data_IF_515478532050
#
_entry.id   IF_515478532050
#
_cell.length_a   1.000
_cell.length_b   1.000
_cell.length_c   1.000
_cell.angle_alpha   90.00
_cell.angle_beta   90.00
_cell.angle_gamma   90.00
#
_symmetry.space_group_name_H-M   'P 1'
#
loop_
_entity.id
_entity.type
_entity.pdbx_description
1 polymer ?
#
# COMPACT_ATOMS: atom_id res chain seq x y z
N UNK A 1 -16.20 2.15 4.64
CA UNK A 1 -14.77 1.12 4.93
C UNK A 1 -13.67 2.70 4.31
N UNK A 2 -12.99 3.13 5.23
CA UNK A 2 -11.94 3.90 4.91
C UNK A 2 -10.90 3.39 4.00
N UNK A 3 -10.64 3.21 2.77
CA UNK A 3 -9.65 2.66 2.48
C UNK A 3 -8.37 2.84 3.03
N UNK A 4 -7.98 3.92 3.64
CA UNK A 4 -6.62 4.37 4.01
C UNK A 4 -6.23 4.27 5.13
N UNK A 5 -7.21 3.24 6.27
CA UNK A 5 -5.66 3.07 7.16
C UNK A 5 -5.81 1.57 7.13
N UNK A 6 -4.02 1.33 6.32
CA UNK A 6 -3.72 0.27 6.14
C UNK A 6 -3.11 0.02 7.92
N UNK A 7 -2.75 0.88 9.18
CA UNK A 7 -2.02 0.24 9.69
C UNK A 7 -2.17 1.47 11.14
N UNK A 8 -3.46 1.17 11.68
CA UNK A 8 -3.68 1.10 12.83
C UNK A 8 -5.10 0.84 13.52
N UNK A 9 -5.15 -0.26 14.38
CA UNK A 9 -6.40 -0.55 15.00
C UNK A 9 -6.55 0.36 16.07
N UNK A 10 -5.81 0.91 17.19
CA UNK A 10 -5.58 1.56 17.92
C UNK A 10 -6.25 2.89 17.95
N UNK A 11 -6.18 4.10 17.12
CA UNK A 11 -6.49 5.28 16.62
C UNK A 11 -7.68 5.82 16.45
N UNK A 12 -8.97 4.94 16.38
CA UNK A 12 -10.27 4.70 16.78
C UNK A 12 -10.71 5.21 17.73
N UNK A 13 -11.21 6.58 17.97
CA UNK A 13 -12.02 7.02 19.05
C UNK A 13 -12.68 6.34 20.38
N UNK A 14 -12.07 6.65 21.35
CA UNK A 14 -13.20 5.72 22.56
C UNK A 14 -14.49 5.35 22.04
N UNK A 15 -15.30 5.84 20.93
CA UNK A 15 -16.80 5.86 20.96
C UNK A 15 -16.87 4.41 19.89
N UNK A 16 -16.15 4.43 19.05
CA UNK A 16 -15.70 3.48 17.91
C UNK A 16 -15.33 2.07 18.71
N UNK A 17 -14.43 1.95 19.87
CA UNK A 17 -13.85 1.01 20.45
C UNK A 17 -15.45 0.22 21.23
N UNK A 18 -15.93 1.12 21.86
CA UNK A 18 -17.05 0.44 22.70
C UNK A 18 -18.20 -0.51 22.35
N UNK A 19 -18.59 0.06 20.93
CA UNK A 19 -19.70 -0.77 20.27
C UNK A 19 -18.78 -2.21 19.11
N UNK A 20 -17.41 -2.47 19.85
CA UNK A 20 -17.06 -3.17 18.83
C UNK A 20 -15.99 -4.22 19.79
N UNK A 21 -16.10 -4.18 20.97
CA UNK A 21 -15.07 -4.86 21.80
C UNK A 21 -16.48 -5.90 22.79
N UNK A 22 -17.27 -5.84 22.73
CA UNK A 22 -18.22 -6.86 23.87
C UNK A 22 -18.74 -7.98 23.17
N UNK A 23 -17.93 -8.44 22.35
CA UNK A 23 -18.73 -9.87 21.47
C UNK A 23 -17.34 -11.46 21.70
N UNK A 24 -16.07 -10.73 21.83
CA UNK A 24 -14.95 -12.11 21.56
C UNK A 24 -13.90 -12.10 22.51
N UNK A 25 -14.10 -11.86 24.37
CA UNK A 25 -13.18 -12.50 24.98
C UNK A 25 -13.29 -14.20 24.89
N UNK A 26 -12.19 -14.83 24.98
CA UNK A 26 -11.70 -16.22 25.17
C UNK A 26 -12.13 -16.76 23.53
N UNK A 27 -10.53 -17.32 22.94
CA UNK A 27 -9.63 -18.56 22.83
C UNK A 27 -8.36 -18.01 22.30
N UNK A 28 -7.82 -19.01 23.03
CA UNK A 28 -5.81 -18.96 23.50
C UNK A 28 -5.61 -19.84 23.01
N UNK A 29 -5.17 -20.76 22.52
CA UNK A 29 -5.15 -22.12 22.20
C UNK A 29 -5.31 -22.85 21.38
N UNK A 30 -5.18 -23.13 20.21
CA UNK A 30 -4.64 -24.40 19.18
C UNK A 30 -4.37 -24.36 17.66
N UNK A 31 -2.82 -23.99 17.81
CA UNK A 31 -2.53 -24.46 16.33
C UNK A 31 -2.13 -25.58 16.45
N UNK A 32 -3.17 -26.54 15.47
CA UNK A 32 -2.68 -27.76 14.58
C UNK A 32 -2.74 -27.58 13.48
N UNK A 33 -1.79 -27.68 12.50
CA UNK A 33 -0.72 -27.85 11.11
C UNK A 33 -2.05 -28.70 10.25
N UNK A 34 -2.82 -28.41 9.26
CA UNK A 34 -3.42 -28.97 8.28
C UNK A 34 -2.39 -28.74 7.18
N UNK A 35 -1.57 -29.43 6.32
CA UNK A 35 -0.46 -28.93 5.82
C UNK A 35 -1.00 -30.30 4.39
N UNK A 36 -1.46 -29.92 3.15
CA UNK A 36 -1.70 -31.10 2.03
C UNK A 36 -1.69 -30.34 0.64
N UNK A 37 -1.33 -29.29 0.35
CA UNK A 37 -0.96 -29.32 -1.39
C UNK A 37 -0.65 -27.74 -1.26
N UNK A 38 0.53 -27.60 -0.81
CA UNK A 38 1.75 -26.56 -1.62
C UNK A 38 2.45 -26.38 -1.96
N UNK A 39 2.86 -26.98 -3.74
CA UNK A 39 3.30 -26.94 -4.73
C UNK A 39 3.99 -25.61 -4.96
N UNK A 40 4.96 -25.38 -3.54
CA UNK A 40 5.68 -24.03 -3.28
C UNK A 40 7.00 -24.30 -3.80
N UNK A 41 7.27 -23.15 -4.66
CA UNK A 41 8.80 -23.18 -5.69
C UNK A 41 9.96 -23.18 -4.98
N UNK A 42 9.72 -22.12 -3.62
CA UNK A 42 11.13 -21.72 -3.31
C UNK A 42 11.80 -22.29 -2.10
N UNK A 43 12.58 -23.17 -2.79
CA UNK A 43 13.95 -24.10 -2.20
C UNK A 43 14.26 -23.28 -0.59
N UNK A 44 14.44 -21.96 -0.84
CA UNK A 44 15.09 -21.18 -0.05
C UNK A 44 13.95 -21.23 1.50
N UNK A 45 13.37 -20.79 0.97
CA UNK A 45 12.19 -20.88 2.00
C UNK A 45 11.86 -21.87 2.90
N UNK A 46 11.76 -23.02 1.94
CA UNK A 46 11.62 -24.54 2.40
C UNK A 46 12.61 -24.45 3.34
N UNK A 47 14.26 -23.95 3.49
CA UNK A 47 14.85 -24.75 4.04
C UNK A 47 15.03 -23.73 5.49
N UNK A 48 14.70 -22.50 5.35
CA UNK A 48 14.38 -21.63 6.40
C UNK A 48 13.17 -21.67 7.51
N UNK A 49 12.01 -22.54 6.82
CA UNK A 49 11.06 -22.93 7.98
C UNK A 49 11.59 -23.43 8.81
N UNK A 50 12.67 -24.31 9.05
CA UNK A 50 13.10 -25.23 10.56
C UNK A 50 13.64 -23.69 11.46
N UNK A 51 13.91 -22.76 10.66
CA UNK A 51 14.33 -21.56 11.88
C UNK A 51 12.94 -21.01 12.06
N UNK A 52 11.79 -20.84 11.92
CA UNK A 52 10.57 -20.03 12.26
C UNK A 52 10.45 -19.79 13.73
N UNK A 53 11.21 -21.24 14.14
CA UNK A 53 10.79 -20.80 15.81
C UNK A 53 11.77 -19.90 16.27
N UNK A 54 13.08 -19.85 15.62
CA UNK A 54 14.25 -18.70 16.18
C UNK A 54 13.88 -17.80 15.91
N UNK A 55 12.84 -17.41 14.66
CA UNK A 55 12.86 -15.88 14.25
C UNK A 55 13.00 -14.93 15.65
N UNK A 56 12.09 -15.01 16.39
CA UNK A 56 11.53 -14.16 17.55
C UNK A 56 12.46 -14.08 18.89
N UNK A 57 13.73 -14.94 18.90
CA UNK A 57 14.95 -14.96 19.43
C UNK A 57 15.80 -13.84 18.66
N UNK A 58 16.43 -14.20 17.79
CA UNK A 58 17.07 -14.21 16.95
C UNK A 58 16.71 -12.36 16.93
N UNK A 59 15.75 -11.83 16.97
CA UNK A 59 15.27 -10.41 16.36
C UNK A 59 15.71 -10.27 18.02
N UNK A 60 15.19 -10.47 19.10
CA UNK A 60 15.18 -10.04 20.18
C UNK A 60 17.11 -9.61 20.66
N UNK A 61 17.73 -10.89 20.43
CA UNK A 61 18.90 -10.63 20.61
C UNK A 61 20.27 -9.79 19.87
N UNK A 62 19.42 -9.67 18.32
CA UNK A 62 19.93 -9.12 17.34
C UNK A 62 19.28 -6.88 17.82
N UNK A 63 18.23 -7.20 18.34
CA UNK A 63 17.86 -5.85 18.66
C UNK A 63 18.32 -5.25 19.94
N UNK A 64 18.95 -6.00 20.94
CA UNK A 64 19.90 -5.56 22.24
C UNK A 64 20.82 -5.30 21.77
N UNK A 65 21.71 -5.91 20.18
CA UNK A 65 23.13 -5.57 20.42
C UNK A 65 23.04 -4.52 19.64
N UNK A 66 22.59 -4.25 18.48
CA UNK A 66 22.22 -3.09 17.74
C UNK A 66 21.79 -1.56 18.85
N UNK A 67 20.95 -1.67 19.38
CA UNK A 67 20.26 -0.75 20.19
C UNK A 67 22.03 -0.17 20.78
N UNK A 68 22.70 -1.21 22.01
CA UNK A 68 23.69 -0.78 22.23
C UNK A 68 25.05 0.24 21.00
N UNK A 69 25.22 -0.70 19.91
CA UNK A 69 25.95 -0.06 19.21
C UNK A 69 25.10 1.48 18.43
N UNK A 70 24.36 1.73 18.36
CA UNK A 70 23.67 2.61 17.68
C UNK A 70 23.80 3.91 18.74
N UNK A 71 23.40 3.59 20.53
CA UNK A 71 24.08 4.73 21.04
C UNK A 71 25.45 5.23 21.15
N UNK A 72 26.75 4.45 21.14
CA UNK A 72 28.15 4.39 21.25
C UNK A 72 28.44 4.71 20.01
N UNK A 73 28.42 3.99 18.90
CA UNK A 73 28.70 4.48 17.38
C UNK A 73 27.70 4.13 16.30
N UNK A 74 27.06 4.91 16.26
CA UNK A 74 26.08 5.05 15.37
C UNK A 74 26.75 4.69 13.39
N UNK A 75 26.26 3.93 12.98
CA UNK A 75 26.70 3.60 11.91
C UNK A 75 26.12 2.98 10.49
N UNK A 76 26.48 2.83 9.02
CA UNK A 76 25.34 2.36 7.79
C UNK A 76 24.71 0.71 8.54
N UNK A 77 25.52 -0.11 8.82
CA UNK A 77 24.85 -1.63 9.45
C UNK A 77 24.41 -1.65 10.58
N UNK A 78 24.26 -0.70 11.60
CA UNK A 78 23.65 -0.52 12.73
C UNK A 78 22.26 -0.09 12.14
N UNK A 79 21.80 1.24 11.17
CA UNK A 79 21.03 1.61 10.79
C UNK A 79 20.25 0.43 9.71
N UNK A 80 21.10 -0.26 9.03
CA UNK A 80 20.53 -1.28 8.12
C UNK A 80 19.67 -2.45 8.94
N UNK A 81 20.22 -3.31 9.94
CA UNK A 81 19.85 -3.74 11.67
C UNK A 81 18.76 -3.55 11.83
N UNK A 82 18.74 -1.78 11.90
CA UNK A 82 17.50 -1.24 12.99
C UNK A 82 16.52 -1.64 11.50
N UNK A 83 16.53 -1.24 10.69
CA UNK A 83 15.60 -1.38 9.07
C UNK A 83 15.12 -2.78 9.22
N UNK A 84 16.16 -3.90 9.35
CA UNK A 84 15.36 -4.93 8.81
C UNK A 84 14.80 -5.48 10.45
N UNK A 85 15.40 -5.22 11.14
CA UNK A 85 14.40 -5.54 12.01
C UNK A 85 12.90 -5.33 12.48
N UNK A 86 13.15 -3.85 11.98
CA UNK A 86 11.63 -3.37 12.13
C UNK A 86 10.56 -3.86 11.21
N UNK A 87 11.23 -4.46 9.88
CA UNK A 87 10.44 -5.29 8.95
C UNK A 87 9.45 -6.57 9.70
N UNK A 88 10.71 -6.91 10.59
CA UNK A 88 10.43 -8.20 11.10
C UNK A 88 9.18 -8.27 12.31
N UNK A 89 9.33 -7.27 12.89
CA UNK A 89 8.42 -6.75 14.02
C UNK A 89 7.12 -6.43 13.50
N UNK A 90 6.94 -5.64 12.32
CA UNK A 90 5.73 -5.12 11.55
C UNK A 90 5.01 -6.62 10.87
N UNK A 91 6.13 -7.41 10.50
CA UNK A 91 5.65 -8.72 9.83
C UNK A 91 4.85 -9.82 11.03
N UNK A 92 5.08 -9.78 11.88
CA UNK A 92 4.54 -10.38 13.52
C UNK A 92 3.86 -9.50 14.12
N UNK A 93 3.03 -8.89 13.49
CA UNK A 93 2.17 -7.74 14.24
C UNK A 93 2.51 -7.16 15.50
N UNK A 94 3.75 -7.06 16.03
CA UNK A 94 4.02 -6.14 17.22
C UNK A 94 4.40 -4.62 16.91
N UNK A 95 3.91 -3.91 16.74
CA UNK A 95 4.41 -2.86 16.03
C UNK A 95 5.31 -1.36 16.82
N UNK A 96 5.46 -1.93 18.39
CA UNK A 96 5.78 -1.06 19.48
C UNK A 96 7.31 -1.38 19.04
N UNK A 97 7.68 -2.20 19.06
CA UNK A 97 9.74 -2.28 19.23
C UNK A 97 9.93 -2.03 17.91
N UNK A 98 8.78 -2.08 17.19
CA UNK A 98 9.30 -2.33 15.18
C UNK A 98 9.51 -0.41 15.60
N UNK A 99 7.90 0.53 15.60
CA UNK A 99 8.08 1.69 15.41
C UNK A 99 9.30 2.38 15.73
N UNK A 100 9.75 2.14 17.27
CA UNK A 100 11.20 2.38 18.12
C UNK A 100 12.25 2.19 16.89
N UNK A 101 12.40 1.27 16.58
CA UNK A 101 13.45 1.08 15.32
C UNK A 101 13.64 1.62 14.38
N UNK A 102 12.28 1.70 13.46
CA UNK A 102 12.35 2.69 12.75
C UNK A 102 12.44 4.11 12.86
N UNK A 103 11.66 4.71 13.80
CA UNK A 103 12.57 5.94 14.58
C UNK A 103 13.90 6.42 14.82
N UNK A 104 14.30 5.61 15.47
CA UNK A 104 15.58 5.23 15.83
C UNK A 104 16.91 5.18 14.08
N UNK A 105 16.35 4.53 13.12
CA UNK A 105 16.98 4.41 12.07
C UNK A 105 16.76 5.53 11.30
N UNK A 106 15.61 5.96 11.17
CA UNK A 106 15.63 7.52 10.29
C UNK A 106 16.28 8.31 10.75
N UNK A 107 16.40 8.58 12.50
CA UNK A 107 16.98 9.70 12.61
C UNK A 107 18.60 9.64 13.05
N UNK A 108 19.16 8.22 12.78
CA UNK A 108 20.50 7.88 12.91
C UNK A 108 20.76 7.88 11.55
N UNK A 109 20.25 7.96 10.15
CA UNK A 109 20.94 7.95 9.05
C UNK A 109 21.31 9.44 8.70
N UNK A 110 20.04 10.92 9.59
CA UNK A 110 20.01 12.50 9.76
C UNK A 110 21.31 12.39 10.35
N UNK A 111 21.76 11.55 11.69
CA UNK A 111 23.39 12.39 12.06
C UNK A 111 24.65 12.08 11.37
N UNK A 112 24.03 10.60 10.76
CA UNK A 112 25.49 10.13 10.22
C UNK A 112 25.65 11.28 8.69
N UNK A 113 24.18 11.96 8.32
CA UNK A 113 24.31 12.25 6.94
C UNK A 113 24.40 11.86 6.06
N UNK A 114 23.59 11.21 5.76
CA UNK A 114 22.60 10.16 5.00
C UNK A 114 21.96 11.25 4.02
N UNK A 115 21.35 12.45 4.67
CA UNK A 115 20.37 13.18 4.16
C UNK A 115 21.08 14.47 3.52
N UNK A 116 22.27 14.59 2.96
CA UNK A 116 23.04 15.41 2.80
C UNK A 116 22.31 16.07 1.02
N UNK A 117 22.61 17.33 1.04
CA UNK A 117 21.95 17.71 0.01
C UNK A 117 23.25 17.64 -0.97
N UNK A 118 23.37 17.63 -1.99
CA UNK A 118 24.73 18.12 -3.05
C UNK A 118 25.28 19.23 -2.27
N UNK A 119 26.34 19.61 -1.96
CA UNK A 119 26.90 21.04 -1.84
C UNK A 119 27.95 21.21 -2.87
N UNK A 120 28.07 22.24 -3.44
CA UNK A 120 29.10 22.50 -4.84
C UNK A 120 30.47 21.44 -4.68
N UNK A 121 30.19 21.26 -5.96
CA UNK A 121 31.01 20.35 -6.77
C UNK A 121 32.50 19.82 -6.54
N UNK A 122 32.91 19.85 -5.38
CA UNK A 122 33.81 19.34 -4.71
C UNK A 122 33.98 18.19 -3.33
N UNK A 123 32.69 17.64 -3.33
CA UNK A 123 32.59 16.57 -2.07
C UNK A 123 32.11 14.93 -2.99
N UNK A 124 32.91 13.97 -2.73
CA UNK A 124 33.01 12.51 -2.85
C UNK A 124 31.36 11.94 -2.86
N UNK A 125 31.03 12.33 -3.30
CA UNK A 125 29.27 12.05 -3.67
C UNK A 125 29.00 10.66 -4.69
N UNK A 126 30.01 10.35 -4.95
CA UNK A 126 30.18 9.40 -6.00
C UNK A 126 30.69 8.01 -5.47
N UNK A 127 31.23 7.68 -4.22
CA UNK A 127 31.65 7.01 -3.48
C UNK A 127 30.36 5.89 -3.30
N UNK A 128 31.20 4.52 -3.71
CA UNK A 128 29.51 3.44 -3.15
C UNK A 128 29.04 3.49 -1.46
N UNK A 129 30.02 4.07 -0.21
CA UNK A 129 29.28 3.97 0.79
C UNK A 129 28.28 5.02 0.66
N UNK A 130 28.78 6.42 -0.14
CA UNK A 130 27.94 7.33 0.03
C UNK A 130 26.46 7.34 -0.46
N UNK A 131 26.28 6.33 -1.41
CA UNK A 131 25.28 5.40 -1.89
C UNK A 131 24.42 4.48 -1.42
N UNK A 132 25.06 4.06 -0.22
CA UNK A 132 24.40 2.99 0.17
C UNK A 132 23.73 3.20 1.65
N UNK A 133 24.49 4.84 2.08
CA UNK A 133 23.68 5.48 3.01
C UNK A 133 22.99 6.60 2.44
N UNK A 134 22.53 6.74 1.11
CA UNK A 134 21.65 7.53 0.88
C UNK A 134 20.10 5.87 0.56
N UNK A 135 20.64 5.14 -0.11
CA UNK A 135 19.60 3.82 -0.21
C UNK A 135 19.02 3.48 1.28
N UNK A 136 19.89 3.46 2.39
CA UNK A 136 19.55 3.15 3.83
C UNK A 136 18.55 4.36 4.13
N UNK A 137 19.04 5.74 3.80
CA UNK A 137 17.83 7.01 4.53
C UNK A 137 16.45 6.42 3.55
N UNK A 138 16.35 6.58 2.22
CA UNK A 138 15.57 6.21 1.38
C UNK A 138 14.88 5.21 2.19
N UNK A 139 15.67 3.64 2.12
CA UNK A 139 14.46 2.79 2.97
C UNK A 139 13.59 2.94 3.87
N UNK A 140 14.41 4.26 5.03
CA UNK A 140 13.88 4.10 6.42
C UNK A 140 12.82 5.01 5.97
N UNK A 141 12.79 5.76 5.15
CA UNK A 141 11.78 7.01 4.77
C UNK A 141 10.37 6.32 3.88
N UNK A 142 10.57 5.18 3.49
CA UNK A 142 9.52 4.74 2.58
C UNK A 142 9.06 4.32 3.25
N UNK A 143 9.84 3.26 4.46
CA UNK A 143 8.80 2.88 5.73
C UNK A 143 8.21 3.54 6.85
N UNK A 144 8.47 4.84 6.97
CA UNK A 144 7.75 6.00 7.38
C UNK A 144 6.51 6.15 6.84
N UNK A 145 6.99 6.34 5.39
CA UNK A 145 5.75 6.56 4.56
C UNK A 145 4.65 5.72 4.36
N UNK A 146 5.27 4.37 4.46
CA UNK A 146 4.14 3.10 4.74
C UNK A 146 3.17 3.41 5.77
N UNK A 147 3.99 3.06 7.13
CA UNK A 147 3.60 2.92 8.37
C UNK A 147 2.92 3.78 8.74
N UNK A 148 3.34 5.59 8.24
CA UNK A 148 2.30 6.56 8.86
C UNK A 148 2.98 7.04 10.58
N UNK A 149 3.57 6.33 10.42
CA UNK A 149 4.54 6.28 12.12
C UNK A 149 5.72 6.70 12.26
N UNK A 150 6.34 7.59 13.16
CA UNK A 150 5.67 8.84 13.95
C UNK A 150 4.75 9.64 13.30
N UNK A 151 3.49 9.85 13.73
CA UNK A 151 2.66 10.91 12.83
C UNK A 151 3.49 11.85 12.57
N UNK A 152 3.58 12.48 13.47
CA UNK A 152 4.31 13.83 13.09
C UNK A 152 5.51 14.59 12.24
N UNK A 153 6.43 13.01 11.55
CA UNK A 153 7.21 12.66 10.67
C UNK A 153 6.40 13.05 9.35
N UNK A 154 5.14 12.70 9.10
CA UNK A 154 4.41 12.33 7.91
C UNK A 154 4.08 13.72 7.71
N UNK A 155 3.56 14.34 8.43
CA UNK A 155 2.87 16.07 7.71
C UNK A 155 3.50 17.04 7.15
N UNK A 156 5.17 16.35 7.50
CA UNK A 156 6.49 17.27 6.23
C UNK A 156 6.95 16.39 5.99
N UNK A 157 6.55 14.87 5.51
CA UNK A 157 7.83 14.27 5.16
C UNK A 157 8.49 14.20 3.76
N UNK A 158 7.71 14.60 2.91
CA UNK A 158 8.17 15.02 1.72
C UNK A 158 9.16 16.23 1.39
N UNK A 159 8.59 16.82 2.95
CA UNK A 159 9.00 18.50 2.34
C UNK A 159 10.51 18.38 3.61
N UNK A 160 10.98 17.30 3.83
CA UNK A 160 12.01 17.38 4.58
C UNK A 160 12.91 16.67 3.94
N UNK A 161 12.43 15.64 2.72
CA UNK A 161 13.05 14.86 1.46
C UNK A 161 13.10 15.52 0.54
N UNK A 162 12.61 17.32 0.40
CA UNK A 162 12.69 17.90 -0.91
C UNK A 162 14.44 18.29 -1.10
N UNK A 163 14.68 18.47 -2.32
CA UNK A 163 16.01 18.33 -2.53
C UNK A 163 16.88 17.20 -2.38
N UNK A 164 16.61 16.47 -1.62
CA UNK A 164 17.77 15.06 -1.48
C UNK A 164 17.77 14.37 -2.89
N UNK A 165 18.92 14.00 -3.28
CA UNK A 165 19.42 13.31 -4.05
C UNK A 165 18.53 12.13 -4.40
N UNK A 166 18.06 11.47 -5.36
CA UNK A 166 17.20 10.31 -5.44
C UNK A 166 18.11 8.98 -5.76
N UNK A 167 18.14 7.65 -5.23
CA UNK A 167 19.24 6.93 -5.93
C UNK A 167 19.80 6.75 -7.29
N UNK A 168 21.11 6.34 -6.86
CA UNK A 168 21.70 6.19 -8.35
C UNK A 168 22.33 4.68 -8.97
N UNK A 169 22.70 4.76 -9.95
CA UNK A 169 23.42 3.25 -9.84
C UNK A 169 24.87 3.81 -9.08
N UNK A 170 25.53 2.90 -8.69
CA UNK A 170 26.60 2.82 -7.91
C UNK A 170 28.30 2.86 -8.31
N UNK A 171 28.21 3.34 -9.70
CA UNK A 171 29.25 4.17 -10.28
C UNK A 171 28.67 5.39 -11.40
N UNK A 172 27.29 5.99 -11.02
CA UNK A 172 27.00 7.18 -11.90
C UNK A 172 26.69 8.27 -10.67
N UNK A 173 26.49 9.45 -11.09
CA UNK A 173 25.96 10.64 -11.11
C UNK A 173 24.63 10.71 -10.77
N UNK A 174 24.50 11.19 -9.51
CA UNK A 174 22.81 11.63 -8.88
C UNK A 174 22.33 12.41 -10.18
N UNK A 175 21.08 11.77 -10.87
CA UNK A 175 20.17 12.85 -11.77
C UNK A 175 18.71 13.26 -11.43
N UNK A 176 18.00 12.65 -10.29
CA UNK A 176 16.90 13.19 -10.34
C UNK A 176 16.71 13.50 -8.45
N UNK A 177 15.83 14.62 -8.17
CA UNK A 177 15.53 14.73 -6.89
C UNK A 177 13.70 15.25 -7.19
N UNK A 178 13.22 15.29 -5.60
CA UNK A 178 12.30 15.87 -5.47
C UNK A 178 11.97 16.82 -5.26
N UNK A 179 10.96 18.37 -5.70
CA UNK A 179 11.28 19.51 -5.12
C UNK A 179 9.94 19.40 -3.59
N UNK A 180 9.47 20.54 -2.71
CA UNK A 180 8.64 20.91 -1.78
C UNK A 180 6.95 20.02 -2.00
N UNK A 181 7.26 20.19 -3.22
CA UNK A 181 5.52 19.96 -3.87
C UNK A 181 5.70 18.58 -5.02
N UNK A 182 6.48 17.84 -4.41
CA UNK A 182 7.32 16.50 -4.58
C UNK A 182 7.15 16.46 -6.16
N UNK A 183 7.46 17.67 -7.43
CA UNK A 183 7.70 17.44 -8.71
C UNK A 183 9.08 17.04 -9.08
N UNK A 184 9.07 16.18 -9.67
CA UNK A 184 10.37 15.83 -10.23
C UNK A 184 11.05 16.63 -10.81
N UNK A 185 12.55 16.83 -10.06
CA UNK A 185 13.60 17.65 -10.72
C UNK A 185 14.71 16.74 -11.20
N UNK A 186 15.55 17.50 -12.64
CA UNK A 186 16.20 16.38 -12.92
C UNK A 186 17.57 17.66 -12.12
N UNK A 187 18.77 16.40 -12.21
CA UNK A 187 20.03 17.18 -11.50
C UNK A 187 21.02 17.05 -12.61
N UNK A 188 20.83 18.59 -13.13
CA UNK A 188 22.45 19.02 -14.28
C UNK A 188 23.52 18.19 -13.75
N UNK A 189 24.33 17.30 -14.39
CA UNK A 189 25.70 17.40 -14.40
C UNK A 189 26.36 18.40 -14.98
N UNK A 190 27.61 18.88 -14.73
CA UNK A 190 28.54 19.74 -15.49
C UNK A 190 28.64 19.07 -17.51
N UNK A 191 28.61 17.83 -16.97
CA UNK A 191 28.48 17.91 -18.85
C UNK A 191 27.19 17.93 -19.73
N UNK A 192 26.10 18.49 -19.23
CA UNK A 192 24.53 18.51 -19.67
C UNK A 192 23.58 17.28 -20.23
N UNK A 193 24.34 16.09 -19.32
CA UNK A 193 23.61 14.90 -20.14
C UNK A 193 22.61 14.48 -18.90
N UNK A 194 21.23 14.48 -19.09
CA UNK A 194 20.31 13.86 -18.08
C UNK A 194 20.15 12.04 -18.51
N UNK A 195 21.09 11.74 -16.86
CA UNK A 195 21.09 10.57 -17.44
C UNK A 195 19.39 9.82 -16.72
N UNK A 196 18.78 8.52 -17.24
CA UNK A 196 17.44 8.09 -17.20
C UNK A 196 17.57 7.95 -15.82
N UNK A 197 15.75 7.98 -15.06
CA UNK A 197 15.47 7.89 -14.04
C UNK A 197 15.86 5.64 -13.63
N UNK A 198 16.23 5.73 -12.21
CA UNK A 198 16.35 4.18 -11.59
C UNK A 198 15.28 4.22 -11.24
N UNK A 199 15.33 2.33 -10.75
CA UNK A 199 14.19 1.91 -10.26
C UNK A 199 14.04 2.19 -9.05
N UNK A 200 14.72 2.50 -7.86
CA UNK A 200 14.70 2.80 -6.76
C UNK A 200 14.27 4.02 -6.46
N UNK A 201 14.55 4.85 -7.85
CA UNK A 201 14.19 6.70 -7.94
C UNK A 201 12.16 6.56 -8.42
N UNK A 202 12.15 5.41 -8.59
CA UNK A 202 10.70 5.60 -9.06
C UNK A 202 9.96 5.48 -8.56
N UNK A 203 10.26 4.10 -7.59
CA UNK A 203 9.22 3.67 -6.57
C UNK A 203 9.35 4.72 -5.32
N UNK A 204 10.37 5.56 -5.20
CA UNK A 204 9.96 6.59 -4.05
C UNK A 204 9.60 7.58 -4.53
N UNK A 205 9.30 7.94 -5.44
CA UNK A 205 8.53 8.82 -6.39
C UNK A 205 7.40 8.51 -6.21
N UNK A 206 6.73 7.49 -6.56
CA UNK A 206 5.30 7.01 -6.54
C UNK A 206 4.84 6.72 -4.47
N UNK A 207 5.56 6.44 -3.71
CA UNK A 207 5.73 6.33 -2.80
C UNK A 207 5.12 7.31 -1.76
N UNK A 208 5.87 8.69 -2.27
CA UNK A 208 5.69 10.15 -1.51
C UNK A 208 4.32 10.37 -1.94
N UNK A 209 3.72 9.83 -3.24
CA UNK A 209 2.45 10.16 -3.57
C UNK A 209 1.47 9.87 -2.61
N UNK A 210 2.08 7.97 -2.55
CA UNK A 210 1.22 6.86 -1.45
C UNK A 210 0.83 8.03 -0.31
N UNK A 211 2.02 8.57 0.63
CA UNK A 211 2.00 9.09 1.85
C UNK A 211 1.22 10.53 1.43
N UNK A 212 1.11 11.20 0.52
CA UNK A 212 0.36 12.26 0.14
C UNK A 212 -1.10 12.20 0.14
N UNK A 213 -1.51 11.23 -0.64
CA UNK A 213 -2.96 10.26 -0.56
C UNK A 213 -3.06 9.82 0.83
N UNK A 214 -2.48 9.30 1.82
CA UNK A 214 -2.80 8.65 3.04
C UNK A 214 -3.18 10.22 3.37
N UNK A 215 -2.57 11.24 3.93
CA UNK A 215 -2.68 12.24 4.22
C UNK A 215 -4.19 13.11 4.20
N UNK A 216 -4.04 13.08 3.06
CA UNK A 216 -4.97 13.68 1.64
C UNK A 216 -6.69 13.20 2.88
N UNK A 217 -6.31 11.94 2.55
CA UNK A 217 -7.78 10.80 3.38
C UNK A 217 -8.11 11.16 4.57
N UNK A 218 -6.98 11.45 5.24
CA UNK A 218 -6.95 11.62 7.30
C UNK A 218 -7.96 12.94 6.98
N UNK A 219 -7.38 14.16 6.36
CA UNK A 219 -8.14 15.30 6.56
C UNK A 219 -9.09 15.51 5.79
N UNK A 220 -9.44 14.51 5.03
CA UNK A 220 -10.76 14.82 4.35
C UNK A 220 -11.88 14.05 5.29
N UNK A 221 -11.53 13.01 6.27
CA UNK A 221 -12.76 12.61 6.81
C UNK A 221 -12.72 13.51 8.09
N UNK A 222 -12.25 14.31 7.91
CA UNK A 222 -11.94 15.79 9.28
C UNK A 222 -12.59 17.24 9.03
N UNK A 223 -12.37 17.46 7.27
CA UNK A 223 -12.91 18.46 7.04
C UNK A 223 -13.79 18.39 5.78
N UNK A 224 -14.94 19.13 5.29
CA UNK A 224 -16.21 19.63 4.58
C UNK A 224 -15.70 20.63 3.87
N UNK A 225 -13.94 20.82 2.52
CA UNK A 225 -15.22 21.28 1.44
C UNK A 225 -14.47 21.66 0.24
N UNK A 226 -12.36 21.74 0.47
CA UNK A 226 -11.35 21.93 -0.29
C UNK A 226 -11.02 20.71 -1.49
N UNK A 227 -11.68 19.44 -0.65
CA UNK A 227 -11.09 18.38 -1.17
C UNK A 227 -10.77 17.99 -2.90
N UNK A 228 -11.94 18.28 -3.72
CA UNK A 228 -12.41 17.89 -5.25
C UNK A 228 -10.19 18.40 -5.67
N UNK A 229 -10.52 19.95 -5.65
CA UNK A 229 -9.41 20.36 -6.53
C UNK A 229 -8.04 19.90 -6.07
N UNK A 230 -7.72 19.49 -4.72
CA UNK A 230 -6.15 18.99 -4.82
C UNK A 230 -6.45 17.12 -4.71
N UNK A 231 -7.85 16.62 -4.87
CA UNK A 231 -7.89 15.51 -5.43
C UNK A 231 -7.15 15.53 -7.02
N UNK A 232 -7.79 15.79 -7.48
CA UNK A 232 -7.28 16.39 -9.35
C UNK A 232 -6.30 16.46 -9.07
N UNK A 233 -5.50 17.28 -8.29
CA UNK A 233 -4.22 17.61 -8.81
C UNK A 233 -3.21 16.80 -8.19
N UNK A 234 -3.49 15.70 -7.16
CA UNK A 234 -2.55 14.56 -6.78
C UNK A 234 -3.06 13.30 -7.35
N UNK A 235 -4.06 13.41 -8.13
CA UNK A 235 -4.22 12.08 -9.04
C UNK A 235 -3.22 12.53 -10.36
N UNK A 236 -3.62 13.85 -11.18
CA UNK A 236 -2.63 14.18 -12.06
C UNK A 236 -1.18 13.81 -11.59
N UNK A 237 -0.83 14.53 -10.75
CA UNK A 237 0.77 14.23 -10.69
C UNK A 237 1.37 12.50 -10.20
N UNK A 238 0.45 12.10 -9.65
CA UNK A 238 0.56 10.54 -9.53
C UNK A 238 0.90 9.64 -11.16
N UNK A 239 -0.23 10.31 -11.89
CA UNK A 239 -0.03 9.64 -13.56
C UNK A 239 1.26 10.13 -14.22
N UNK A 240 1.22 11.16 -13.83
CA UNK A 240 2.58 11.76 -14.53
C UNK A 240 4.11 11.49 -14.13
N UNK A 241 4.26 10.81 -12.69
CA UNK A 241 5.32 10.17 -12.25
C UNK A 241 5.51 8.54 -12.83
N UNK A 242 3.95 7.99 -12.82
CA UNK A 242 3.72 6.59 -13.20
C UNK A 242 4.17 6.42 -14.43
N UNK A 243 3.88 7.67 -15.56
CA UNK A 243 4.14 7.63 -16.80
C UNK A 243 5.81 7.85 -17.19
N UNK A 244 6.63 8.27 -15.99
CA UNK A 244 8.01 8.77 -16.32
C UNK A 244 9.14 6.88 -16.71
N UNK A 245 8.06 5.95 -15.99
CA UNK A 245 8.51 4.91 -15.53
C UNK A 245 8.20 3.70 -16.88
N UNK A 246 7.14 4.52 -18.26
CA UNK A 246 7.43 4.02 -19.50
C UNK A 246 8.35 3.10 -19.84
N UNK A 247 9.00 3.42 -20.58
CA UNK A 247 10.33 3.53 -20.59
C UNK A 247 10.76 2.16 -20.47
N UNK A 248 10.91 1.79 -18.88
CA UNK A 248 11.49 0.80 -17.96
C UNK A 248 11.05 -0.01 -17.96
N UNK A 249 9.97 -0.18 -18.06
CA UNK A 249 8.40 -0.94 -18.40
C UNK A 249 8.53 -1.54 -19.61
N UNK A 250 9.16 -1.01 -20.70
CA UNK A 250 8.69 -1.14 -22.38
C UNK A 250 10.49 -2.16 -22.34
N UNK A 251 11.46 -1.85 -21.26
CA UNK A 251 13.23 -2.26 -21.82
C UNK A 251 12.64 -3.34 -20.64
N UNK A 252 12.09 -3.44 -19.89
CA UNK A 252 11.85 -4.85 -18.48
C UNK A 252 11.72 -6.31 -19.04
N UNK A 253 11.59 -6.19 -20.84
CA UNK A 253 10.82 -7.43 -21.18
C UNK A 253 12.57 -7.61 -21.86
N UNK A 254 14.35 -7.09 -21.44
CA UNK A 254 15.14 -7.68 -21.99
C UNK A 254 15.88 -8.50 -20.82
N UNK A 255 16.65 -9.61 -21.19
CA UNK A 255 17.50 -10.18 -20.68
C UNK A 255 18.62 -9.83 -19.46
N UNK A 256 18.54 -8.45 -19.34
CA UNK A 256 19.23 -8.04 -18.24
C UNK A 256 18.62 -7.62 -16.94
N UNK A 257 17.84 -7.54 -16.88
CA UNK A 257 16.88 -7.44 -15.21
C UNK A 257 17.01 -8.11 -14.27
N UNK A 258 17.61 -7.55 -13.06
CA UNK A 258 17.52 -8.19 -11.70
C UNK A 258 16.01 -8.34 -11.16
N UNK A 259 15.54 -9.94 -10.27
CA UNK A 259 14.52 -9.66 -9.94
C UNK A 259 14.09 -8.94 -8.93
N UNK A 260 15.18 -8.33 -8.44
CA UNK A 260 14.66 -7.18 -7.30
C UNK A 260 14.58 -5.95 -8.18
N UNK A 261 14.99 -5.28 -9.31
CA UNK A 261 14.15 -4.53 -10.14
C UNK A 261 13.00 -4.56 -10.74
N UNK A 262 12.61 -6.16 -10.98
CA UNK A 262 11.40 -6.13 -11.39
C UNK A 262 10.14 -6.11 -9.92
N UNK A 263 10.91 -6.66 -8.44
CA UNK A 263 9.98 -6.45 -7.58
C UNK A 263 9.79 -5.19 -6.97
N UNK A 264 11.04 -4.07 -7.15
CA UNK A 264 10.26 -2.45 -6.91
C UNK A 264 9.30 -2.44 -8.18
N UNK A 265 9.84 -2.49 -9.36
CA UNK A 265 8.30 -2.09 -10.77
C UNK A 265 7.29 -2.20 -10.36
N UNK A 266 7.14 -3.43 -9.50
CA UNK A 266 6.24 -4.54 -9.63
C UNK A 266 4.96 -3.22 -8.31
N UNK A 267 5.79 -3.41 -7.29
CA UNK A 267 5.71 -2.50 -5.80
C UNK A 267 5.38 -1.12 -6.25
N UNK A 268 5.79 -0.57 -7.42
CA UNK A 268 5.70 0.91 -7.87
C UNK A 268 4.34 0.70 -8.48
N UNK A 269 4.37 0.13 -9.25
CA UNK A 269 2.69 -0.44 -9.87
C UNK A 269 1.51 -0.26 -9.57
N UNK A 270 1.57 -1.05 -8.50
CA UNK A 270 0.39 -1.19 -7.51
C UNK A 270 0.43 -0.46 -6.52
N UNK A 271 1.12 0.62 -6.16
CA UNK A 271 1.37 1.82 -5.51
C UNK A 271 0.47 2.75 -6.21
N UNK A 272 0.82 2.83 -7.53
CA UNK A 272 0.52 3.30 -8.70
C UNK A 272 -1.06 3.22 -8.45
N UNK A 273 -1.60 2.26 -9.00
CA UNK A 273 -3.32 2.00 -8.88
C UNK A 273 -3.61 2.16 -7.84
N UNK A 274 -3.07 1.87 -6.19
CA UNK A 274 -3.88 1.88 -5.23
C UNK A 274 -4.06 3.32 -4.81
N UNK A 275 -3.09 3.97 -5.12
CA UNK A 275 -3.20 5.73 -5.03
C UNK A 275 -4.59 6.19 -5.53
N UNK A 276 -4.31 5.80 -7.26
CA UNK A 276 -6.01 6.41 -7.75
C UNK A 276 -7.49 5.20 -7.38
N UNK A 277 -6.85 4.29 -6.87
CA UNK A 277 -8.13 3.65 -6.19
C UNK A 277 -8.95 4.45 -5.04
N UNK A 278 -7.60 4.57 -4.30
CA UNK A 278 -8.01 5.40 -2.96
C UNK A 278 -8.80 6.77 -3.28
N UNK A 279 -8.06 7.19 -4.14
CA UNK A 279 -8.62 9.04 -4.17
C UNK A 279 -9.84 9.00 -4.69
N UNK A 280 -10.28 8.18 -5.52
CA UNK A 280 -11.39 8.15 -6.70
C UNK A 280 -12.46 7.71 -5.27
N UNK A 281 -11.90 6.97 -4.82
CA UNK A 281 -13.25 6.02 -4.14
C UNK A 281 -13.97 6.89 -2.61
N UNK A 282 -13.22 8.25 -2.67
CA UNK A 282 -13.04 8.90 -1.59
C UNK A 282 -14.82 9.83 -1.65
N UNK A 283 -14.77 10.61 -3.14
CA UNK A 283 -16.36 10.65 -3.39
C UNK A 283 -16.79 9.90 -4.10
N UNK A 284 -16.98 8.38 -4.11
CA UNK A 284 -18.53 7.70 -4.40
C UNK A 284 -18.58 6.98 -3.56
N UNK A 285 -19.98 7.26 -2.98
CA UNK A 285 -20.39 6.34 -1.65
C UNK A 285 -20.53 5.20 -1.73
N UNK A 286 -20.43 4.37 -2.63
CA UNK A 286 -20.46 2.74 -2.77
C UNK A 286 -19.14 1.93 -2.36
N UNK A 287 -18.24 3.13 -2.38
CA UNK A 287 -16.68 2.63 -2.30
C UNK A 287 -16.01 3.58 -0.89
N UNK A 288 -16.52 4.71 -0.19
CA UNK A 288 -16.47 4.96 0.84
C UNK A 288 -17.06 4.64 1.81
N UNK A 289 -18.37 4.20 1.71
CA UNK A 289 -19.80 4.12 2.41
C UNK A 289 -20.22 5.50 3.55
N UNK A 290 -19.66 6.66 2.31
CA UNK A 290 -19.47 7.79 2.60
C UNK A 290 -21.24 8.88 2.00
N UNK A 291 -21.75 8.99 2.73
CA UNK A 291 -23.38 9.84 1.70
C UNK A 291 -22.44 10.51 0.83
N UNK A 292 -23.36 10.73 -0.28
CA UNK A 292 -22.97 11.29 -1.54
C UNK A 292 -23.25 13.26 -0.86
N UNK A 293 -21.76 13.89 -1.14
CA UNK A 293 -21.67 15.20 -1.24
C UNK A 293 -22.47 15.65 -2.14
N UNK A 294 -23.63 16.18 -2.13
CA UNK A 294 -24.47 17.28 -2.86
C UNK A 294 -23.94 18.43 -3.54
N UNK A 295 -22.27 18.97 -3.01
CA UNK A 295 -22.21 19.62 -4.00
C UNK A 295 -21.05 18.85 -5.08
N UNK A 296 -20.84 17.64 -5.26
CA UNK A 296 -20.01 16.72 -5.76
C UNK A 296 -21.57 16.72 -7.32
N UNK A 297 -21.17 17.33 -8.56
CA UNK A 297 -21.69 16.68 -9.93
C UNK A 297 -21.94 15.30 -10.00
N UNK A 298 -23.30 14.71 -9.90
CA UNK A 298 -23.18 13.53 -10.49
C UNK A 298 -22.56 12.54 -11.33
N UNK A 299 -22.39 13.77 -12.09
CA UNK A 299 -21.09 13.02 -13.76
C UNK A 299 -20.04 12.91 -13.41
N UNK A 300 -19.39 13.95 -12.12
CA UNK A 300 -17.86 13.67 -11.49
C UNK A 300 -17.95 12.46 -10.99
N UNK A 301 -18.59 12.25 -10.09
CA UNK A 301 -18.35 11.34 -9.53
C UNK A 301 -19.18 9.55 -10.20
N UNK A 302 -19.78 9.83 -11.15
CA UNK A 302 -19.48 8.78 -11.99
C UNK A 302 -18.35 8.03 -12.86
N UNK A 303 -17.91 9.38 -13.21
CA UNK A 303 -16.23 9.66 -13.61
C UNK A 303 -15.13 8.82 -12.74
N UNK A 304 -15.37 9.47 -11.37
CA UNK A 304 -14.56 8.97 -10.39
C UNK A 304 -15.28 7.70 -10.08
N UNK A 305 -16.28 6.58 -10.55
CA UNK A 305 -16.94 5.54 -10.02
C UNK A 305 -15.89 4.39 -11.35
N UNK A 306 -15.91 5.04 -12.29
CA UNK A 306 -14.81 4.35 -13.28
C UNK A 306 -13.77 4.38 -13.55
N UNK A 307 -13.14 5.31 -12.77
CA UNK A 307 -11.81 5.10 -12.82
C UNK A 307 -10.85 4.52 -11.65
N UNK A 308 -11.95 4.48 -10.28
CA UNK A 308 -11.65 3.19 -9.32
C UNK A 308 -11.93 1.87 -9.78
N UNK A 309 -12.73 1.46 -10.77
CA UNK A 309 -12.96 0.14 -11.28
C UNK A 309 -12.11 0.14 -12.49
N UNK A 310 -11.74 0.70 -13.42
CA UNK A 310 -10.57 0.41 -14.41
C UNK A 310 -9.24 0.50 -13.51
N UNK A 311 -8.96 1.09 -12.51
CA UNK A 311 -7.86 0.64 -11.69
C UNK A 311 -7.58 -0.52 -11.21
N UNK A 312 -9.13 -0.81 -10.50
CA UNK A 312 -9.24 -2.12 -9.66
C UNK A 312 -9.21 -3.06 -11.01
N UNK A 313 -9.27 -3.31 -12.06
CA UNK A 313 -8.73 -4.16 -12.76
C UNK A 313 -7.37 -4.39 -13.35
N UNK A 314 -7.03 -2.97 -13.60
CA UNK A 314 -5.22 -2.83 -13.86
C UNK A 314 -4.34 -3.45 -12.67
N UNK A 315 -4.94 -3.17 -11.14
CA UNK A 315 -4.10 -3.64 -10.27
C UNK A 315 -4.39 -5.57 -10.22
N UNK A 316 -5.13 -5.86 -10.70
CA UNK A 316 -6.02 -7.66 -10.68
C UNK A 316 -4.95 -7.66 -11.98
N UNK A 317 -5.10 -6.89 -13.18
CA UNK A 317 -3.94 -7.79 -14.39
C UNK A 317 -2.37 -8.04 -13.76
N UNK A 318 -1.71 -6.98 -12.97
CA UNK A 318 -0.80 -6.92 -12.37
C UNK A 318 -0.41 -8.30 -11.08
N UNK A 319 -1.75 -8.57 -10.44
CA UNK A 319 -1.53 -9.89 -9.62
C UNK A 319 -1.99 -10.93 -10.34
N UNK A 320 -2.33 -11.04 -11.46
CA UNK A 320 -2.43 -11.83 -12.00
C UNK A 320 -1.56 -13.54 -11.96
N UNK A 321 0.36 -13.43 -12.14
CA UNK A 321 0.69 -14.12 -12.02
C UNK A 321 0.95 -15.14 -10.44
N UNK A 322 0.35 -14.30 -9.49
CA UNK A 322 0.55 -14.19 -8.12
C UNK A 322 -0.93 -15.20 -7.86
N UNK A 323 -2.14 -14.63 -8.55
CA UNK A 323 -3.52 -14.98 -8.06
C UNK A 323 -3.77 -16.97 -8.98
N UNK A 324 -3.31 -16.77 -9.68
CA UNK A 324 -3.16 -18.33 -10.66
C UNK A 324 -1.71 -19.07 -10.53
N UNK A 325 -0.96 -18.94 -9.43
CA UNK A 325 -0.03 -19.87 -9.27
C UNK A 325 1.16 -19.96 -10.18
N UNK A 326 1.25 -18.93 -10.76
CA UNK A 326 1.96 -18.81 -12.12
C UNK A 326 3.68 -17.85 -11.02
N UNK A 327 3.51 -17.44 -9.85
CA UNK A 327 4.85 -16.59 -9.05
C UNK A 327 4.73 -16.83 -7.61
N UNK A 328 5.51 -16.92 -7.03
CA UNK A 328 5.58 -16.89 -5.77
C UNK A 328 4.93 -15.87 -4.77
N UNK A 329 4.32 -16.36 -4.10
CA UNK A 329 3.24 -15.04 -3.35
C UNK A 329 4.04 -14.74 -2.17
N UNK A 330 4.92 -15.06 -2.12
CA UNK A 330 5.81 -14.63 -0.52
C UNK A 330 6.64 -13.41 -0.91
N UNK A 331 6.75 -13.40 -2.12
CA UNK A 331 7.58 -11.87 -2.61
C UNK A 331 6.72 -11.06 -2.43
N UNK A 332 5.24 -11.16 -2.64
CA UNK A 332 4.23 -9.93 -2.29
C UNK A 332 3.95 -8.84 -0.89
N UNK A 333 4.58 -7.99 -0.84
CA UNK A 333 4.96 -6.96 0.24
C UNK A 333 3.67 -6.96 0.71
N UNK A 334 3.33 -6.61 2.12
CA UNK A 334 2.03 -6.51 2.69
C UNK A 334 1.39 -5.23 2.45
N UNK A 335 2.08 -4.42 2.01
CA UNK A 335 1.30 -3.02 1.21
C UNK A 335 0.77 -3.65 0.10
N UNK A 336 1.08 -4.11 -0.99
CA UNK A 336 0.54 -4.66 -2.06
C UNK A 336 -0.56 -5.65 -1.83
N UNK A 337 -0.40 -6.73 -0.88
CA UNK A 337 -1.66 -7.30 -0.21
C UNK A 337 -2.65 -6.59 0.28
N UNK A 338 -2.79 -5.60 0.79
CA UNK A 338 -3.57 -4.41 1.67
C UNK A 338 -4.21 -4.12 -0.23
N UNK A 339 -3.41 -3.44 -1.12
CA UNK A 339 -4.17 -2.95 -2.15
C UNK A 339 -4.91 -4.53 -3.12
N UNK A 340 -4.49 -5.53 -2.95
CA UNK A 340 -5.65 -6.95 -3.15
C UNK A 340 -6.86 -7.32 -2.37
N UNK A 341 -6.69 -6.49 -1.27
CA UNK A 341 -7.95 -6.95 -0.22
C UNK A 341 -8.88 -5.47 -0.66
N UNK A 342 -8.30 -4.29 -0.76
CA UNK A 342 -9.19 -3.67 -1.40
C UNK A 342 -10.17 -3.34 -2.82
N UNK A 343 -9.11 -3.91 -4.21
CA UNK A 343 -9.76 -4.38 -4.93
C UNK A 343 -10.65 -5.56 -4.98
N UNK A 344 -10.37 -6.02 -4.13
CA UNK A 344 -11.49 -7.63 -3.84
C UNK A 344 -13.04 -7.10 -2.95
N UNK A 345 -12.63 -5.58 -2.38
CA UNK A 345 -13.83 -5.45 -1.47
C UNK A 345 -14.44 -4.49 -3.25
N UNK A 346 -14.02 -3.71 -3.56
CA UNK A 346 -14.19 -2.48 -4.81
C UNK A 346 -15.06 -3.68 -5.57
N UNK A 347 -14.40 -5.03 -6.80
CA UNK A 347 -15.47 -5.98 -7.20
C UNK A 347 -16.65 -6.57 -6.39
N UNK A 348 -16.47 -6.96 -5.38
CA UNK A 348 -17.60 -7.21 -3.89
C UNK A 348 -18.94 -6.66 -4.29
N UNK A 349 -18.74 -4.89 -4.12
CA UNK A 349 -19.15 -3.80 -3.96
C UNK A 349 -20.32 -3.50 -5.40
N UNK A 350 -19.02 -3.69 -6.32
CA UNK A 350 -19.63 -3.27 -7.73
C UNK A 350 -20.77 -4.41 -8.15
N UNK A 351 -20.31 -6.04 -8.13
CA UNK A 351 -21.26 -6.62 -8.31
C UNK A 351 -22.77 -6.79 -7.32
N UNK A 352 -22.58 -6.42 -5.85
CA UNK A 352 -23.81 -6.27 -5.24
C UNK A 352 -24.51 -5.39 -5.98
N UNK A 353 -24.19 -4.08 -6.02
CA UNK A 353 -24.48 -2.64 -6.64
C UNK A 353 -25.42 -3.64 -8.04
N UNK A 354 -24.53 -3.76 -8.95
CA UNK A 354 -25.17 -4.05 -10.81
C UNK A 354 -27.11 -5.63 -10.14
N UNK A 355 -26.11 -6.78 -8.90
CA UNK A 355 -27.69 -7.49 -8.99
C UNK A 355 -28.49 -6.51 -8.32
N UNK A 356 -28.73 -5.53 -7.55
CA UNK A 356 -29.65 -4.81 -6.75
C UNK A 356 -30.39 -3.96 -8.00
N UNK A 357 -29.94 -3.50 -8.94
CA UNK A 357 -30.31 -3.19 -10.30
C UNK A 357 -32.10 -3.55 -10.96
N UNK A 358 -32.60 -3.09 -10.88
CA UNK A 358 -33.75 -3.59 -11.68
C UNK A 358 -33.65 -4.14 -13.61
N UNK A 359 -33.84 -5.19 -14.02
CA UNK A 359 -33.45 -6.65 -15.40
C UNK A 359 -33.25 -5.15 -16.70
N UNK A 360 -33.93 -3.79 -16.13
CA UNK A 360 -34.86 -3.23 -17.30
C UNK A 360 -33.40 -2.22 -18.06
N UNK A 361 -32.35 -1.64 -17.13
CA UNK A 361 -31.19 -1.24 -17.36
C UNK A 361 -29.88 -1.61 -17.61
N UNK A 362 -29.55 -3.12 -17.53
CA UNK A 362 -28.83 -3.92 -18.25
C UNK A 362 -27.71 -3.92 -18.99
N UNK A 363 -26.68 -3.25 -19.08
CA UNK A 363 -26.06 -3.45 -20.91
C UNK A 363 -25.74 -5.24 -20.45
N UNK A 364 -25.80 -5.96 -21.86
CA UNK A 364 -25.28 -7.39 -21.92
C UNK A 364 -23.86 -7.08 -21.59
N UNK A 365 -23.34 -7.73 -20.33
CA UNK A 365 -22.39 -8.29 -19.65
C UNK A 365 -22.02 -8.61 -18.92
N UNK A 366 -22.79 -10.27 -19.09
CA UNK A 366 -22.94 -11.60 -17.96
C UNK A 366 -21.44 -12.32 -17.38
N UNK A 367 -20.64 -11.85 -18.95
CA UNK A 367 -19.01 -12.62 -18.54
C UNK A 367 -18.18 -12.35 -17.35
N UNK A 368 -18.70 -10.83 -17.40
CA UNK A 368 -17.82 -9.85 -16.42
C UNK A 368 -18.19 -10.29 -14.93
N UNK A 369 -19.14 -10.19 -14.85
CA UNK A 369 -19.83 -10.55 -13.78
C UNK A 369 -18.90 -11.93 -13.09
N UNK A 370 -19.37 -12.76 -13.38
CA UNK A 370 -18.35 -14.42 -13.23
C UNK A 370 -17.05 -14.07 -12.63
N UNK A 371 -16.78 -13.28 -13.67
CA UNK A 371 -15.04 -13.05 -13.38
C UNK A 371 -14.41 -12.30 -12.22
N UNK A 372 -15.08 -11.56 -12.16
CA UNK A 372 -14.80 -10.89 -10.82
C UNK A 372 -14.75 -11.34 -9.29
N UNK A 373 -16.41 -12.56 -9.24
CA UNK A 373 -16.48 -13.06 -8.22
C UNK A 373 -15.17 -14.15 -8.13
N UNK A 374 -14.38 -14.66 -9.23
CA UNK A 374 -13.54 -15.52 -9.39
C UNK A 374 -12.71 -14.98 -8.81
N UNK A 375 -12.10 -13.70 -9.32
CA UNK A 375 -10.96 -13.08 -8.78
C UNK A 375 -10.90 -13.06 -7.50
N UNK A 376 -12.04 -12.60 -6.53
CA UNK A 376 -12.28 -11.96 -5.06
C UNK A 376 -11.93 -13.46 -4.61
N UNK A 377 -11.99 -14.72 -5.20
CA UNK A 377 -12.50 -15.74 -4.43
C UNK A 377 -10.48 -16.01 -4.48
N UNK A 378 -9.72 -15.73 -5.27
CA UNK A 378 -8.36 -16.23 -5.74
C UNK A 378 -7.40 -14.71 -5.05
N UNK A 379 -7.98 -13.84 -4.69
CA UNK A 379 -7.74 -12.41 -3.87
C UNK A 379 -7.26 -13.21 -2.63
N UNK A 380 -8.88 -13.77 -2.23
CA UNK A 380 -8.91 -13.85 -0.99
C UNK A 380 -7.72 -15.74 -0.33
N UNK A 381 -7.38 -16.82 -1.38
CA UNK A 381 -6.41 -17.48 -1.54
C UNK A 381 -5.24 -16.94 -1.26
N UNK A 382 -5.09 -16.08 -2.15
CA UNK A 382 -3.57 -15.15 -1.93
C UNK A 382 -3.54 -14.64 -0.19
N UNK A 383 -4.49 -14.40 0.07
CA UNK A 383 -4.53 -12.95 1.52
C UNK A 383 -4.18 -14.47 2.49
N UNK A 384 -4.96 -15.26 2.25
CA UNK A 384 -4.60 -16.53 3.72
C UNK A 384 -3.23 -17.10 3.37
N UNK A 385 -2.56 -17.46 2.25
CA UNK A 385 -1.30 -17.38 1.95
C UNK A 385 -0.16 -16.45 2.66
N UNK A 386 -0.29 -15.50 2.38
CA UNK A 386 0.78 -14.25 2.47
C UNK A 386 0.76 -13.53 4.34
N UNK A 387 -0.91 -13.37 4.95
CA UNK A 387 -0.66 -13.13 6.29
C UNK A 387 -0.06 -14.14 7.00
N UNK A 388 0.43 -15.18 6.83
CA UNK A 388 1.40 -16.24 7.89
C UNK A 388 2.55 -15.48 7.44
N UNK A 389 3.06 -14.75 6.89
CA UNK A 389 4.16 -13.65 6.63
C UNK A 389 3.85 -12.26 7.34
N UNK A 390 2.88 -11.66 6.65
CA UNK A 390 2.24 -10.49 7.43
C UNK A 390 0.92 -10.40 8.29
N UNK A 391 0.77 -10.50 9.81
CA UNK A 391 -0.14 -10.43 10.44
C UNK A 391 -0.75 -9.32 9.98
N UNK A 392 -0.34 -8.00 9.61
CA UNK A 392 -0.88 -6.90 9.90
C UNK A 392 -2.51 -7.46 8.72
N UNK A 393 -1.61 -8.68 7.34
CA UNK A 393 -3.37 -8.77 6.71
C UNK A 393 -4.11 -9.42 6.93
N UNK A 394 -4.20 -9.90 8.39
CA UNK A 394 -4.88 -10.70 8.75
C UNK A 394 -6.21 -10.07 8.86
N UNK A 395 -6.73 -9.34 9.29
CA UNK A 395 -7.95 -8.39 9.69
C UNK A 395 -8.29 -8.11 8.14
N UNK A 396 -7.52 -7.53 7.35
CA UNK A 396 -8.36 -7.68 5.62
C UNK A 396 -8.69 -8.95 4.96
N UNK A 397 -8.29 -9.65 5.59
CA UNK A 397 -8.59 -11.49 5.21
C UNK A 397 -9.94 -11.61 5.53
N UNK A 398 -9.62 -11.47 6.87
CA UNK A 398 -11.16 -12.17 7.58
C UNK A 398 -12.17 -10.82 7.26
N UNK A 399 -12.19 -9.59 6.99
CA UNK A 399 -12.98 -8.76 6.43
C UNK A 399 -13.56 -9.21 5.22
N UNK A 400 -12.65 -9.60 4.42
CA UNK A 400 -12.95 -9.89 2.76
C UNK A 400 -14.01 -11.12 2.82
N UNK A 401 -13.58 -12.21 3.53
CA UNK A 401 -13.83 -13.31 3.75
C UNK A 401 -15.59 -13.13 4.43
N UNK A 402 -15.96 -12.63 5.17
CA UNK A 402 -17.06 -12.30 5.67
C UNK A 402 -17.92 -11.37 4.72
N UNK A 403 -17.36 -10.71 3.99
CA UNK A 403 -17.63 -9.90 3.38
C UNK A 403 -18.08 -10.47 1.69
N UNK A 404 -17.47 -11.71 1.15
CA UNK A 404 -17.97 -12.76 0.37
C UNK A 404 -18.83 -13.96 0.68
N UNK A 405 -18.88 -14.44 2.06
CA UNK A 405 -20.05 -15.34 2.26
C UNK A 405 -21.41 -14.56 2.78
N UNK A 406 -21.38 -12.68 2.99
CA UNK A 406 -22.38 -12.30 3.27
C UNK A 406 -22.88 -12.01 1.42
N UNK A 407 -22.47 -11.65 0.64
CA UNK A 407 -22.71 -11.95 -1.11
C UNK A 407 -23.12 -13.08 -1.67
N UNK A 408 -22.59 -14.46 -1.53
CA UNK A 408 -23.23 -14.90 -1.80
C UNK A 408 -24.82 -15.43 -1.20
N UNK A 409 -24.99 -15.23 0.47
CA UNK A 409 -26.37 -15.02 0.99
C UNK A 409 -27.25 -14.25 0.28
N UNK A 410 -26.92 -12.55 -0.34
CA UNK A 410 -27.37 -12.47 -1.04
C UNK A 410 -27.90 -12.76 -2.57
N UNK A 411 -26.81 -13.11 -3.25
CA UNK A 411 -27.29 -13.24 -4.24
C UNK A 411 -28.18 -14.50 -4.46
N UNK A 412 -27.75 -15.54 -3.68
CA UNK A 412 -28.67 -16.67 -3.53
C UNK A 412 -30.58 -16.06 -3.28
N UNK A 413 -30.36 -15.22 -3.41
CA UNK A 413 -32.21 -14.54 -2.94
C UNK A 413 -32.64 -14.15 -3.90
N UNK A 414 -33.75 -14.80 -4.20
CA UNK A 414 -34.43 -14.06 -5.68
C UNK A 414 -34.48 -12.65 -5.29
N UNK A 415 -34.50 -11.79 -6.20
CA UNK A 415 -34.93 -10.09 -6.53
C UNK A 415 -35.79 -9.99 -6.32
N UNK A 416 -35.82 -9.51 -5.48
CA UNK A 416 -37.48 -8.73 -4.54
C UNK A 416 -38.35 -8.17 -6.06
N UNK A 417 -39.31 -9.20 -6.35
CA UNK A 417 -40.34 -8.54 -7.10
C UNK A 417 -40.61 -7.04 -6.53
N UNK A 418 -41.00 -6.13 -7.07
CA UNK A 418 -41.64 -4.41 -6.37
C UNK A 418 -42.93 -5.17 -6.81
N UNK A 419 -43.47 -5.08 -6.07
CA UNK A 419 -44.76 -5.35 -6.43
C UNK A 419 -46.12 -4.12 -7.05
N UNK A 420 -46.17 -3.79 -8.55
CA UNK A 420 -46.27 -2.71 -8.77
C UNK A 420 -47.88 -2.49 -8.16
N UNK A 421 -48.37 -2.05 -6.54
CA UNK A 421 -49.21 -2.10 -5.92
C UNK A 421 -49.18 -1.27 -5.11
N UNK A 422 -49.93 0.19 -5.88
CA UNK A 422 -50.73 0.88 -4.74
C UNK A 422 -50.28 1.39 -2.67
N UNK A 423 -49.44 2.15 -2.87
CA UNK A 423 -49.69 3.40 -1.58
C UNK A 423 -49.78 2.57 -0.11
N UNK A 424 -48.71 3.69 0.41
CA UNK A 424 -49.09 4.54 1.28
C UNK A 424 -47.50 5.04 2.02
N UNK A 425 -47.34 6.23 1.93
CA UNK A 425 -46.72 6.96 2.99
C UNK A 425 -46.85 7.07 4.26
N UNK A 426 -46.01 6.05 5.08
CA UNK A 426 -45.86 6.64 7.01
C UNK A 426 -44.79 7.90 7.16
N UNK A 427 -45.53 8.90 7.38
CA UNK A 427 -44.46 10.04 8.23
C UNK A 427 -44.69 9.27 9.53
N UNK A 428 -43.52 8.86 9.78
CA UNK A 428 -42.88 8.85 11.32
C UNK A 428 -41.49 9.35 11.65
N UNK A 429 -41.20 10.71 12.13
CA UNK A 429 -40.54 11.20 12.57
C UNK A 429 -39.95 10.23 13.76
N UNK A 430 -38.89 9.95 14.58
CA UNK A 430 -37.94 9.74 15.74
C UNK A 430 -36.44 10.34 15.47
N UNK A 431 -36.27 10.99 17.09
CA UNK A 431 -35.18 11.37 17.35
C UNK A 431 -33.97 10.69 17.64
#
# INVERSE_FOLDING_TARGET
MHPCYFINPSSSSNTSKEKYTALFSKHSSRWQLYDENEQDTNTELKILRIYRTCGLSWAKSALEEVMSLTMHSPSLMAVQALECIQLFWFGIGQPHPGNLCLALAYRSCKILGYDRRPADENDSYTSIEAELGRRCFWACWISTCIVMQPEPYIESAWKEAAMLPLPCLVSGSFNQMMDKDWNSLPVRNSSGNLYPPTTPGLLIKIIGIWAKVQLHCKAYANRAHDGLNSLRQLSQLATSLFDEAAEMRTSANQVDQTTENQMMLFLHDSVYHQSQITLHSMIVPLFSGIPADEKIDPETRRRAAQTVIYHADQFKCLLDPYLYNQQDVSRISPLVGYGAFVVGIIFLSTELCCHTQPVSELPFNTSTKDSRLVTVQAILRLLDTIKAYWEALKYPAEVLRSALEATHSALSKPPRLIDSGNRKMPTTSFV
#
